data_IF_532534163245
#
_entry.id   IF_532534163245
#
_cell.length_a   1.000
_cell.length_b   1.000
_cell.length_c   1.000
_cell.angle_alpha   90.00
_cell.angle_beta   90.00
_cell.angle_gamma   90.00
#
_symmetry.space_group_name_H-M   'P 1'
#
loop_
_entity.id
_entity.type
_entity.pdbx_description
1 polymer ?
#
# COMPACT_ATOMS: atom_id res chain seq x y z
N UNK A 1 7.33 10.38 33.71
CA UNK A 1 6.75 9.01 33.44
C UNK A 1 7.33 8.15 32.60
N UNK A 2 8.11 7.02 32.21
CA UNK A 2 9.03 6.65 31.61
C UNK A 2 7.77 6.40 30.16
N UNK A 3 8.26 7.22 29.28
CA UNK A 3 8.19 6.79 27.92
C UNK A 3 8.33 5.39 27.65
N UNK A 4 7.48 4.38 27.51
CA UNK A 4 7.63 2.99 26.91
C UNK A 4 7.84 3.11 25.44
N UNK A 5 8.72 3.18 24.72
CA UNK A 5 9.30 3.18 23.86
C UNK A 5 8.44 1.85 22.89
N UNK A 6 7.83 2.23 21.71
CA UNK A 6 7.12 1.89 21.01
C UNK A 6 7.93 0.66 20.18
N UNK A 7 7.33 -0.63 20.70
CA UNK A 7 8.31 -2.13 19.79
C UNK A 7 8.33 -1.48 18.80
N UNK A 8 7.89 -0.87 17.49
CA UNK A 8 8.12 -0.56 16.24
C UNK A 8 9.50 0.32 16.24
N UNK A 9 9.76 1.22 17.29
CA UNK A 9 11.29 1.63 17.25
C UNK A 9 12.10 0.46 17.01
N UNK A 10 12.18 -0.56 16.94
CA UNK A 10 12.82 -1.53 17.23
C UNK A 10 13.07 -2.21 15.57
N UNK A 11 12.01 -2.23 14.31
CA UNK A 11 11.72 -2.18 13.18
C UNK A 11 12.03 -1.01 12.43
N UNK A 12 12.73 -0.09 13.15
CA UNK A 12 13.43 1.20 12.30
C UNK A 12 14.52 1.05 11.35
N UNK A 13 15.59 0.09 11.47
CA UNK A 13 16.68 -0.19 10.85
C UNK A 13 16.17 -0.71 9.36
N UNK A 14 15.31 -1.71 9.40
CA UNK A 14 14.66 -2.16 8.16
C UNK A 14 13.59 -1.28 7.10
N UNK A 15 12.97 -0.57 8.17
CA UNK A 15 11.88 0.36 7.47
C UNK A 15 12.19 1.66 6.72
N UNK A 16 13.53 2.02 7.12
CA UNK A 16 14.50 3.61 6.43
C UNK A 16 15.27 3.23 5.56
N UNK A 17 15.15 1.93 5.21
CA UNK A 17 16.36 1.55 3.92
C UNK A 17 14.60 1.38 2.77
N UNK A 18 13.58 1.65 3.08
CA UNK A 18 12.75 1.38 2.14
C UNK A 18 12.45 2.75 1.45
N UNK A 19 12.67 2.90 -0.04
CA UNK A 19 12.55 4.45 -1.23
C UNK A 19 11.12 4.64 -0.67
N UNK A 20 11.35 6.32 -0.29
CA UNK A 20 10.02 7.25 -0.19
C UNK A 20 10.28 8.63 -0.81
N UNK A 21 9.08 8.43 -1.38
CA UNK A 21 8.55 9.60 -2.18
C UNK A 21 8.84 11.23 -1.53
N UNK A 22 9.57 12.03 -1.82
CA UNK A 22 10.14 13.45 -0.77
C UNK A 22 8.27 14.21 -1.49
N UNK A 23 8.18 15.21 -0.24
CA UNK A 23 7.11 15.53 -0.70
C UNK A 23 7.91 17.13 -1.33
N UNK A 24 6.62 17.92 -2.35
CA UNK A 24 7.39 18.79 -3.65
C UNK A 24 7.72 19.62 -2.18
N UNK A 25 8.82 20.97 -2.88
CA UNK A 25 9.17 21.81 -1.74
C UNK A 25 8.49 22.86 -2.70
N UNK A 26 7.69 22.94 -2.10
CA UNK A 26 6.64 24.68 -2.25
C UNK A 26 5.49 24.42 -2.72
N UNK A 27 4.82 25.78 -3.16
CA UNK A 27 3.41 25.39 -4.05
C UNK A 27 3.15 24.41 -5.19
N UNK A 28 2.28 23.58 -5.63
CA UNK A 28 2.33 22.99 -6.90
C UNK A 28 1.06 23.53 -7.51
N UNK A 29 1.07 23.71 -8.80
CA UNK A 29 -0.05 24.75 -9.53
C UNK A 29 -1.09 23.50 -10.03
N UNK A 30 -2.67 23.51 -9.99
CA UNK A 30 -3.70 22.90 -10.09
C UNK A 30 -3.54 22.25 -11.56
N UNK A 31 -2.89 23.07 -12.41
CA UNK A 31 -2.82 22.35 -13.29
C UNK A 31 -1.55 21.44 -13.52
N UNK A 32 -0.74 21.72 -13.05
CA UNK A 32 0.53 20.52 -12.84
C UNK A 32 -0.15 19.29 -11.83
N UNK A 33 -0.95 19.49 -10.58
CA UNK A 33 -1.76 18.68 -10.22
C UNK A 33 -2.64 17.53 -10.92
N UNK A 34 -3.06 18.41 -12.01
CA UNK A 34 -4.38 17.65 -12.60
C UNK A 34 -3.54 16.60 -13.97
N UNK A 35 -2.50 17.69 -14.42
CA UNK A 35 -1.11 16.44 -15.32
C UNK A 35 -1.25 15.68 -14.77
N UNK A 36 -0.75 15.20 -13.66
CA UNK A 36 -0.11 14.06 -12.56
C UNK A 36 -1.14 13.28 -12.85
N UNK A 37 -2.73 14.15 -12.33
CA UNK A 37 -3.21 12.94 -11.99
C UNK A 37 -3.58 11.97 -13.13
N UNK A 38 -4.02 12.64 -14.44
CA UNK A 38 -4.11 12.04 -15.56
C UNK A 38 -2.99 11.40 -16.25
N UNK A 39 -2.02 11.72 -16.25
CA UNK A 39 -0.53 10.35 -16.61
C UNK A 39 -0.86 9.39 -15.34
N UNK A 40 -1.05 9.97 -14.38
CA UNK A 40 -1.10 8.11 -13.38
C UNK A 40 -2.54 6.96 -13.77
N UNK A 41 -3.62 7.96 -13.98
CA UNK A 41 -4.59 7.44 -14.39
C UNK A 41 -4.46 6.35 -15.81
N UNK A 42 -3.62 7.02 -16.60
CA UNK A 42 -3.99 6.44 -17.95
C UNK A 42 -2.40 5.20 -18.03
N UNK A 43 -1.58 5.58 -16.86
CA UNK A 43 -0.25 4.01 -16.47
C UNK A 43 -1.43 3.38 -15.40
N UNK A 44 -2.13 3.87 -14.95
CA UNK A 44 -2.84 2.59 -14.17
C UNK A 44 -4.09 1.90 -15.37
N UNK A 45 -4.66 2.53 -16.37
CA UNK A 45 -5.46 1.62 -17.40
C UNK A 45 -4.42 0.84 -18.05
N UNK A 46 -3.24 1.42 -18.47
CA UNK A 46 -2.34 0.22 -19.29
C UNK A 46 -2.11 -0.85 -18.85
N UNK A 47 -1.78 -0.88 -17.41
CA UNK A 47 -1.17 -2.12 -16.23
C UNK A 47 -2.47 -2.95 -15.98
N UNK A 48 -4.01 -2.48 -16.25
CA UNK A 48 -4.88 -3.43 -16.12
C UNK A 48 -5.19 -3.83 -17.41
N UNK A 49 -4.85 -3.72 -18.40
CA UNK A 49 -5.09 -4.25 -19.88
C UNK A 49 -3.55 -5.32 -20.06
N UNK A 50 -2.79 -5.04 -19.35
CA UNK A 50 -1.65 -6.12 -19.64
C UNK A 50 -1.39 -7.01 -18.63
N UNK A 51 -1.57 -8.29 -19.39
CA UNK A 51 -1.61 -9.67 -18.96
C UNK A 51 -0.40 -10.11 -18.38
N UNK A 52 -0.38 -11.29 -17.56
CA UNK A 52 0.66 -11.49 -16.98
C UNK A 52 1.13 -12.55 -17.70
N UNK A 53 2.29 -12.62 -18.16
CA UNK A 53 2.80 -14.13 -18.94
C UNK A 53 2.87 -15.14 -18.03
N UNK A 54 2.54 -16.42 -19.30
CA UNK A 54 2.78 -18.10 -18.79
C UNK A 54 1.41 -18.41 -17.94
N UNK A 55 0.37 -17.45 -17.87
CA UNK A 55 -0.90 -18.01 -17.22
C UNK A 55 -1.90 -18.63 -18.49
N UNK A 56 -2.68 -20.10 -17.89
CA UNK A 56 -3.51 -20.16 -18.28
C UNK A 56 -5.24 -19.43 -18.31
N UNK A 57 -5.70 -19.20 -19.18
CA UNK A 57 -6.35 -18.29 -19.22
C UNK A 57 -8.17 -18.84 -19.00
N UNK A 58 -7.92 -20.20 -19.52
CA UNK A 58 -9.41 -20.60 -19.12
C UNK A 58 -9.70 -21.46 -17.67
N UNK A 59 -8.17 -22.02 -17.06
CA UNK A 59 -8.33 -22.54 -15.80
C UNK A 59 -8.37 -21.30 -14.51
N UNK A 60 -8.65 -20.12 -15.00
CA UNK A 60 -8.58 -19.52 -13.83
C UNK A 60 -10.20 -19.30 -13.07
N UNK A 61 -10.68 -19.60 -12.28
CA UNK A 61 -11.90 -19.34 -11.13
C UNK A 61 -11.35 -17.87 -10.87
N UNK A 62 -12.70 -17.03 -11.06
CA UNK A 62 -12.51 -15.70 -10.06
C UNK A 62 -13.51 -16.12 -8.88
N UNK A 63 -12.55 -16.64 -8.13
CA UNK A 63 -13.77 -16.91 -7.07
C UNK A 63 -13.61 -15.50 -6.28
N UNK A 64 -12.85 -14.42 -6.57
CA UNK A 64 -13.02 -13.30 -5.87
C UNK A 64 -13.46 -11.71 -6.45
N UNK A 65 -14.21 -12.47 -7.65
CA UNK A 65 -14.61 -11.24 -8.55
C UNK A 65 -15.22 -10.30 -8.04
N UNK A 66 -16.47 -10.57 -6.82
CA UNK A 66 -17.13 -9.19 -5.72
C UNK A 66 -16.08 -8.52 -5.45
N UNK A 67 -15.28 -9.10 -4.44
CA UNK A 67 -14.09 -8.30 -3.65
C UNK A 67 -12.70 -7.34 -4.61
N UNK A 68 -12.94 -7.95 -6.11
CA UNK A 68 -11.92 -7.60 -7.03
C UNK A 68 -12.56 -6.67 -7.44
N UNK A 69 -13.85 -6.08 -7.94
CA UNK A 69 -14.66 -4.65 -7.91
C UNK A 69 -14.20 -3.45 -6.91
N UNK A 70 -13.83 -3.56 -5.42
CA UNK A 70 -14.14 -3.00 -4.49
C UNK A 70 -12.22 -2.99 -4.12
N UNK A 71 -11.39 -3.96 -4.76
CA UNK A 71 -10.27 -3.88 -4.78
C UNK A 71 -9.28 -2.96 -6.09
N UNK A 72 -10.29 -2.50 -6.97
CA UNK A 72 -9.71 -2.13 -8.06
C UNK A 72 -9.11 -3.02 -8.71
N UNK A 73 -9.06 -4.51 -8.48
CA UNK A 73 -7.64 -5.71 -9.42
C UNK A 73 -8.27 -5.70 -10.57
N UNK A 74 -7.59 -6.37 -11.79
CA UNK A 74 -7.69 -7.41 -12.77
C UNK A 74 -7.14 -8.36 -12.97
N UNK A 75 -7.99 -9.43 -12.83
CA UNK A 75 -7.21 -10.58 -12.45
C UNK A 75 -6.67 -10.96 -13.98
N UNK A 76 -5.31 -12.06 -13.81
CA UNK A 76 -4.54 -12.38 -14.37
C UNK A 76 -3.73 -11.44 -15.55
N UNK A 77 -3.29 -10.31 -14.53
CA UNK A 77 -2.94 -8.51 -15.03
C UNK A 77 -1.66 -7.92 -14.34
N UNK A 78 -1.24 -7.17 -14.63
CA UNK A 78 -0.29 -6.77 -14.04
C UNK A 78 -1.18 -5.82 -12.32
N UNK A 79 -1.97 -5.74 -12.17
CA UNK A 79 -3.13 -5.30 -11.23
C UNK A 79 -3.58 -6.06 -10.83
N UNK A 80 -3.24 -7.79 -11.11
CA UNK A 80 -4.20 -8.75 -10.29
C UNK A 80 -4.49 -8.48 -8.75
N UNK A 81 -3.86 -7.93 -7.95
CA UNK A 81 -3.85 -7.65 -6.27
C UNK A 81 -4.67 -6.00 -6.37
N UNK A 82 -5.14 -5.66 -7.33
CA UNK A 82 -4.96 -4.16 -7.18
C UNK A 82 -5.02 -3.18 -6.09
N UNK A 83 -5.07 -2.52 -5.29
CA UNK A 83 -5.21 -1.57 -4.07
C UNK A 83 -5.19 -2.40 -2.93
N UNK A 84 -5.60 -3.63 -3.26
CA UNK A 84 -5.98 -4.23 -1.93
C UNK A 84 -4.80 -4.25 -0.60
N UNK A 85 -3.58 -4.51 -0.95
CA UNK A 85 -2.24 -4.67 0.06
C UNK A 85 -2.32 -3.29 0.85
N UNK A 86 -2.46 -2.32 0.21
CA UNK A 86 -2.34 -1.20 0.34
C UNK A 86 -3.28 -0.47 1.55
N UNK A 87 -4.74 -1.00 1.14
CA UNK A 87 -5.84 -0.86 2.17
C UNK A 87 -6.13 -1.35 3.55
N UNK A 88 -5.74 -3.16 2.83
CA UNK A 88 -5.67 -3.78 4.20
C UNK A 88 -4.86 -3.45 5.50
N UNK A 89 -3.36 -3.19 4.70
CA UNK A 89 -2.33 -2.91 6.06
C UNK A 89 -2.72 -1.52 6.64
N UNK A 90 -3.36 -0.57 5.80
CA UNK A 90 -3.41 0.85 6.65
C UNK A 90 -4.66 0.48 7.07
N UNK A 91 -5.64 -0.15 7.16
CA UNK A 91 -6.57 -0.55 8.22
C UNK A 91 -6.19 -1.40 9.47
N UNK A 92 -5.16 -2.59 8.97
CA UNK A 92 -4.68 -3.21 10.55
C UNK A 92 -3.89 -1.80 11.04
N UNK A 93 -3.13 -1.18 10.43
CA UNK A 93 -1.98 0.02 11.71
C UNK A 93 -3.27 0.67 11.83
N UNK A 94 -4.50 1.25 11.41
CA UNK A 94 -5.09 2.29 11.75
C UNK A 94 -5.58 1.49 13.31
N UNK A 95 -6.26 0.26 13.09
CA UNK A 95 -6.74 -0.16 13.97
C UNK A 95 -5.61 -0.71 15.45
N UNK A 96 -4.85 -0.99 14.89
CA UNK A 96 -3.52 -0.84 16.51
C UNK A 96 -3.28 0.54 16.67
N UNK A 97 -3.09 1.63 16.12
CA UNK A 97 -2.92 2.57 16.65
C UNK A 97 -4.00 3.17 17.39
N UNK A 98 -5.51 3.23 16.89
CA UNK A 98 -6.47 3.35 17.61
C UNK A 98 -7.35 2.55 18.80
N UNK A 99 -7.01 1.33 19.16
CA UNK A 99 -6.80 0.60 20.09
C UNK A 99 -6.03 0.76 21.33
N UNK A 100 -4.80 1.59 20.90
CA UNK A 100 -3.64 1.91 21.64
C UNK A 100 -2.92 0.68 22.32
N UNK A 101 -2.80 0.30 21.62
CA UNK A 101 -1.57 -1.50 21.30
C UNK A 101 -0.58 -0.66 21.10
N UNK A 102 -0.63 0.27 20.19
CA UNK A 102 0.97 0.68 19.36
C UNK A 102 0.50 2.30 19.66
N UNK A 103 1.67 2.63 20.85
CA UNK A 103 1.64 4.10 21.04
C UNK A 103 2.41 4.75 20.35
N UNK A 104 1.88 5.29 19.48
CA UNK A 104 2.02 6.34 18.43
C UNK A 104 1.43 7.78 18.74
N UNK A 105 1.94 8.52 18.76
CA UNK A 105 1.78 10.25 19.12
C UNK A 105 1.66 10.71 17.02
N UNK A 106 1.15 10.42 16.25
CA UNK A 106 0.55 11.22 15.29
C UNK A 106 0.36 12.61 15.48
N UNK A 107 0.73 13.14 15.97
CA UNK A 107 1.20 14.84 16.60
C UNK A 107 2.63 15.21 16.17
N UNK A 108 3.44 14.01 16.32
CA UNK A 108 5.32 14.01 16.43
C UNK A 108 5.14 13.72 14.99
N UNK A 109 6.56 14.30 14.64
CA UNK A 109 6.97 13.86 13.20
C UNK A 109 7.43 12.76 12.80
N UNK A 110 8.75 12.45 13.91
CA UNK A 110 9.08 11.23 14.07
C UNK A 110 8.39 10.16 13.90
N UNK A 111 7.05 9.83 15.18
CA UNK A 111 6.47 8.47 15.15
C UNK A 111 5.56 8.54 13.83
N UNK A 112 5.01 9.92 13.07
CA UNK A 112 4.35 10.14 11.90
C UNK A 112 5.42 9.44 10.62
N UNK A 113 6.65 10.03 10.62
CA UNK A 113 7.70 8.55 10.30
C UNK A 113 7.73 7.42 10.11
N UNK A 114 7.86 7.06 11.48
CA UNK A 114 7.63 6.01 12.25
C UNK A 114 6.80 4.84 11.22
N UNK A 115 5.41 5.04 11.74
CA UNK A 115 4.13 4.96 11.17
C UNK A 115 4.06 4.56 9.57
N UNK A 116 4.47 5.77 9.25
CA UNK A 116 4.97 5.54 7.70
C UNK A 116 5.53 4.34 6.73
N UNK A 117 6.85 3.92 7.92
CA UNK A 117 7.96 3.14 7.17
C UNK A 117 7.17 1.77 7.23
N UNK A 118 6.60 1.83 8.74
CA UNK A 118 6.04 0.44 9.43
C UNK A 118 4.98 0.29 8.25
N UNK A 119 4.47 1.20 7.67
CA UNK A 119 2.70 0.85 7.22
C UNK A 119 3.30 0.47 5.65
N UNK A 120 5.01 0.74 4.96
CA UNK A 120 5.24 0.61 3.78
C UNK A 120 5.79 -1.33 3.96
N UNK A 121 6.63 -1.78 5.01
CA UNK A 121 6.93 -2.65 5.30
C UNK A 121 5.28 -3.94 5.53
N UNK A 122 4.44 -3.33 5.85
CA UNK A 122 3.26 -4.30 6.45
C UNK A 122 2.58 -3.68 4.89
N UNK A 123 2.74 -3.44 4.04
CA UNK A 123 2.15 -3.47 2.56
C UNK A 123 2.95 -4.43 1.84
N UNK A 124 4.37 -4.65 2.00
CA UNK A 124 5.23 -5.75 1.37
C UNK A 124 4.70 -6.86 1.74
N UNK A 125 4.39 -7.11 3.12
CA UNK A 125 3.89 -8.74 3.63
C UNK A 125 2.71 -8.89 3.19
N UNK A 126 1.33 -7.96 3.18
CA UNK A 126 0.43 -8.17 2.74
C UNK A 126 0.40 -8.24 0.79
N UNK A 127 1.60 -7.90 0.21
CA UNK A 127 1.42 -8.72 -1.31
C UNK A 127 1.95 -9.92 -1.17
N UNK A 128 2.82 -10.38 -0.58
CA UNK A 128 3.26 -11.42 -0.12
C UNK A 128 1.82 -12.68 0.05
N UNK A 129 1.15 -12.33 1.06
CA UNK A 129 0.18 -12.78 1.54
C UNK A 129 -0.77 -12.68 1.05
N UNK A 130 -1.44 -11.93 -0.44
CA UNK A 130 -2.26 -11.78 -0.64
C UNK A 130 -2.33 -12.53 -1.96
N UNK A 131 -1.09 -12.79 -2.90
CA UNK A 131 -0.86 -13.04 -3.86
C UNK A 131 -0.65 -14.77 -3.60
N UNK A 132 0.00 -15.07 -2.48
CA UNK A 132 0.11 -16.93 -2.37
C UNK A 132 -1.59 -17.68 -2.94
N UNK A 133 -2.57 -17.28 -2.63
CA UNK A 133 -3.80 -17.51 -3.06
C UNK A 133 -4.49 -17.46 -4.29
N UNK A 134 -3.96 -16.51 -4.72
CA UNK A 134 -4.55 -16.11 -5.85
C UNK A 134 -3.07 -16.67 -7.41
N UNK A 135 -2.41 -17.32 -6.53
CA UNK A 135 -1.72 -17.79 -8.23
C UNK A 135 -2.04 -19.32 -7.91
#
# INVERSE_FOLDING_TARGET
>A
MEETQSLLYRIKPFSDRLPSVKRPEGHVHFRTKMMWVIVVLVVYFVMTNVYLYGLDRESMLDMFAQYRTIMAGASGTLLQLGIGPIVTASIIMQLFVGAKIIKLDLSKREDKACYQSVLKLLVIVMIVFEAIPQV
#
